data_IF_602936094474
#
_entry.id   IF_602936094474
#
_cell.length_a   1.000
_cell.length_b   1.000
_cell.length_c   1.000
_cell.angle_alpha   90.00
_cell.angle_beta   90.00
_cell.angle_gamma   90.00
#
_symmetry.space_group_name_H-M   'P 1'
#
loop_
_entity.id
_entity.type
_entity.pdbx_description
1 polymer ?
#
# COMPACT_ATOMS: atom_id res chain seq x y z
N UNK A 1 -5.62 24.41 16.80
CA UNK A 1 -4.26 23.98 17.64
C UNK A 1 -3.16 24.27 17.43
N UNK A 2 -2.17 24.60 18.32
CA UNK A 2 -0.85 25.70 18.12
C UNK A 2 -0.20 24.55 17.17
N UNK A 3 0.48 26.23 16.24
CA UNK A 3 1.26 25.79 15.19
C UNK A 3 2.69 26.01 15.67
N UNK A 4 3.72 25.15 14.92
CA UNK A 4 5.32 25.40 15.16
C UNK A 4 5.52 26.58 15.26
N UNK A 5 4.99 27.85 14.47
CA UNK A 5 5.24 28.98 14.28
C UNK A 5 4.86 29.71 15.25
N UNK A 6 3.74 29.16 16.28
CA UNK A 6 3.77 29.91 17.79
C UNK A 6 4.45 30.18 18.85
N UNK A 7 5.83 29.02 18.32
CA UNK A 7 6.72 29.26 19.44
C UNK A 7 7.63 30.49 19.13
N UNK A 8 7.58 31.21 20.37
CA UNK A 8 8.28 32.21 19.98
C UNK A 8 9.77 32.56 20.42
N UNK A 9 10.33 31.32 21.07
CA UNK A 9 11.52 31.21 21.47
C UNK A 9 12.32 30.14 20.88
N UNK A 10 13.86 30.10 20.54
CA UNK A 10 14.31 29.29 20.16
C UNK A 10 15.27 28.74 21.86
N UNK A 11 16.09 27.91 21.72
CA UNK A 11 17.01 27.75 23.33
C UNK A 11 17.96 28.38 22.91
N UNK A 12 18.50 28.83 21.76
CA UNK A 12 19.71 29.74 21.08
C UNK A 12 19.13 30.95 21.83
N UNK A 13 17.95 31.36 22.10
CA UNK A 13 17.52 32.51 22.01
C UNK A 13 17.36 32.73 23.68
N UNK A 14 16.84 31.71 24.42
CA UNK A 14 17.00 31.33 25.93
C UNK A 14 18.75 31.40 26.71
N UNK A 15 19.44 31.31 25.65
CA UNK A 15 20.76 31.11 26.29
C UNK A 15 21.32 32.51 26.52
N UNK A 16 20.83 33.06 25.13
CA UNK A 16 21.91 34.63 24.58
C UNK A 16 20.15 35.38 25.69
N UNK A 17 19.45 35.12 26.22
CA UNK A 17 18.73 36.25 27.38
C UNK A 17 19.82 36.90 27.87
N UNK A 18 20.03 38.42 28.29
CA UNK A 18 20.44 38.34 29.52
C UNK A 18 19.13 39.10 30.73
N UNK A 19 19.10 39.42 31.84
CA UNK A 19 18.03 40.05 32.67
C UNK A 19 18.68 40.92 32.80
N UNK A 20 17.86 42.06 33.40
CA UNK A 20 18.29 43.22 34.20
C UNK A 20 18.24 43.18 35.15
N UNK A 21 19.09 43.18 36.37
CA UNK A 21 19.63 42.71 37.76
C UNK A 21 18.42 44.03 38.38
N UNK A 22 17.60 44.15 39.52
CA UNK A 22 17.13 45.14 40.09
C UNK A 22 16.88 44.89 41.53
N UNK A 23 17.37 45.65 42.56
CA UNK A 23 17.60 45.50 44.09
C UNK A 23 16.60 44.41 44.85
N UNK A 24 15.49 44.19 43.91
CA UNK A 24 14.50 43.34 44.53
C UNK A 24 14.25 42.36 43.20
N UNK A 25 14.71 41.16 43.44
CA UNK A 25 14.42 40.03 42.29
C UNK A 25 15.24 38.95 42.45
N UNK A 26 15.00 37.84 41.65
CA UNK A 26 15.39 36.35 41.77
C UNK A 26 16.97 36.18 41.90
N UNK A 27 17.39 35.18 42.18
CA UNK A 27 18.79 35.19 42.54
C UNK A 27 19.12 34.98 41.10
N UNK A 28 20.16 35.06 39.98
CA UNK A 28 20.97 34.78 39.08
C UNK A 28 21.05 33.88 38.91
N UNK A 29 21.79 32.69 39.72
CA UNK A 29 22.29 31.11 39.68
C UNK A 29 21.36 30.42 39.49
N UNK A 30 20.37 30.78 40.56
CA UNK A 30 18.90 30.08 40.27
C UNK A 30 17.85 29.88 39.48
N UNK A 31 18.26 31.58 38.91
CA UNK A 31 16.99 31.60 37.47
C UNK A 31 18.19 30.55 36.40
N UNK A 32 19.87 30.89 36.14
CA UNK A 32 20.25 30.29 35.53
C UNK A 32 20.36 28.84 34.97
N UNK A 33 20.53 28.13 36.31
CA UNK A 33 20.33 27.03 36.44
C UNK A 33 19.03 26.36 35.90
N UNK A 34 17.86 27.03 36.69
CA UNK A 34 16.73 26.55 35.86
C UNK A 34 16.46 26.69 34.00
N UNK A 35 17.22 28.03 33.65
CA UNK A 35 17.17 28.28 32.66
C UNK A 35 17.95 26.92 31.69
N UNK A 36 19.16 26.38 32.32
CA UNK A 36 19.88 25.25 31.67
C UNK A 36 18.80 24.24 31.18
N UNK A 37 18.00 23.62 32.45
CA UNK A 37 16.41 22.64 32.42
C UNK A 37 15.60 22.98 31.19
N UNK A 38 15.18 24.42 30.71
CA UNK A 38 14.25 24.84 29.97
C UNK A 38 14.97 24.56 28.63
N UNK A 39 16.11 24.83 28.45
CA UNK A 39 16.83 25.00 27.45
C UNK A 39 17.50 23.60 26.51
N UNK A 40 17.58 22.75 27.76
CA UNK A 40 17.48 21.06 27.47
C UNK A 40 16.08 20.86 26.87
N UNK A 41 15.03 21.04 27.71
CA UNK A 41 13.92 20.65 27.53
C UNK A 41 13.35 21.05 25.78
N UNK A 42 13.81 22.20 25.35
CA UNK A 42 13.63 23.03 24.00
C UNK A 42 14.09 22.41 22.95
N UNK A 43 15.72 21.83 23.04
CA UNK A 43 16.42 21.00 22.60
C UNK A 43 15.57 19.86 22.12
N UNK A 44 15.28 19.38 23.09
CA UNK A 44 14.83 17.69 23.08
C UNK A 44 12.81 17.93 22.54
N UNK A 45 12.80 18.95 22.75
CA UNK A 45 11.38 19.07 21.81
C UNK A 45 11.66 18.93 19.99
N UNK A 46 12.61 19.49 19.91
CA UNK A 46 12.87 19.95 18.54
C UNK A 46 13.43 18.73 18.25
N UNK A 47 13.97 18.10 18.70
CA UNK A 47 14.53 16.44 18.63
C UNK A 47 13.32 15.57 18.02
N UNK A 48 12.24 15.58 18.92
CA UNK A 48 11.18 14.86 19.08
C UNK A 48 10.04 15.16 17.65
N UNK A 49 10.40 16.53 17.56
CA UNK A 49 9.12 17.25 16.07
C UNK A 49 10.23 16.74 15.11
N UNK A 50 11.12 16.69 14.83
CA UNK A 50 12.06 15.75 13.69
C UNK A 50 11.88 15.19 13.51
N UNK A 51 12.01 13.73 14.59
CA UNK A 51 11.82 12.51 14.73
C UNK A 51 10.26 12.08 13.84
N UNK A 52 9.22 13.00 14.52
CA UNK A 52 7.87 12.85 14.08
C UNK A 52 7.46 13.06 12.64
N UNK A 53 8.22 14.08 11.89
CA UNK A 53 8.22 14.30 10.88
C UNK A 53 8.65 13.00 10.04
N UNK A 54 10.03 12.76 10.07
CA UNK A 54 10.60 11.82 9.72
C UNK A 54 10.35 10.48 9.85
N UNK A 55 9.43 10.35 10.76
CA UNK A 55 7.92 8.92 10.63
C UNK A 55 6.61 9.23 9.55
N UNK A 56 6.09 10.43 9.68
CA UNK A 56 5.25 11.35 8.67
C UNK A 56 5.57 10.47 7.57
N UNK A 57 6.67 11.35 7.18
CA UNK A 57 7.35 11.42 6.17
C UNK A 57 8.07 10.05 5.24
N UNK A 58 8.20 9.05 6.15
CA UNK A 58 8.40 7.22 6.15
C UNK A 58 6.98 6.73 5.51
N UNK A 59 5.91 6.80 6.36
CA UNK A 59 4.85 6.58 6.54
C UNK A 59 3.93 6.72 5.39
N UNK A 60 4.10 8.19 4.66
CA UNK A 60 3.39 8.69 3.39
C UNK A 60 4.21 7.89 2.23
N UNK A 61 5.25 7.76 2.35
CA UNK A 61 6.28 6.94 1.23
C UNK A 61 6.01 5.54 1.10
N UNK A 62 5.43 4.60 2.34
CA UNK A 62 5.05 3.71 2.23
C UNK A 62 3.62 3.65 1.68
N UNK A 63 2.73 4.03 2.31
CA UNK A 63 1.34 4.09 1.86
C UNK A 63 1.43 4.82 -0.03
N UNK A 64 1.99 5.07 -0.46
CA UNK A 64 2.03 6.03 -2.01
C UNK A 64 2.65 4.52 -2.64
N UNK A 65 3.78 3.53 -1.79
CA UNK A 65 4.49 2.68 -2.71
C UNK A 65 3.33 0.99 -2.65
N UNK A 66 2.41 1.53 -1.32
CA UNK A 66 1.64 0.28 -1.49
C UNK A 66 0.53 0.68 -2.41
N UNK A 67 -0.19 1.84 -2.71
CA UNK A 67 -0.75 2.36 -3.60
C UNK A 67 -0.08 2.15 -5.28
N UNK A 68 0.52 2.11 -5.51
CA UNK A 68 1.61 1.97 -6.41
C UNK A 68 1.44 0.39 -6.74
N UNK A 69 1.98 -0.57 -5.86
CA UNK A 69 1.62 -2.31 -6.16
C UNK A 69 -0.09 -2.29 -6.44
N UNK A 70 -0.43 -1.78 -5.46
CA UNK A 70 -2.30 -2.26 -5.52
C UNK A 70 -2.95 -1.59 -7.02
N UNK A 71 -1.98 -0.57 -7.72
CA UNK A 71 -2.26 0.18 -9.01
C UNK A 71 -2.03 -1.26 -10.17
N UNK A 72 -1.05 -1.54 -9.85
CA UNK A 72 -0.56 -2.41 -10.77
C UNK A 72 -0.85 -4.22 -10.62
N UNK A 73 -1.29 -4.40 -9.31
CA UNK A 73 -2.63 -5.42 -9.37
C UNK A 73 -3.39 -5.58 -9.91
N UNK A 74 -4.12 -4.31 -10.14
CA UNK A 74 -5.56 -3.94 -10.41
C UNK A 74 -5.31 -3.76 -11.71
N UNK A 75 -4.30 -3.16 -12.67
CA UNK A 75 -4.25 -3.36 -14.41
C UNK A 75 -4.11 -4.61 -14.10
N UNK A 76 -2.72 -5.51 -13.72
CA UNK A 76 -2.73 -6.97 -14.25
C UNK A 76 -4.05 -8.08 -14.13
N UNK A 77 -4.99 -7.39 -13.59
CA UNK A 77 -6.46 -7.97 -13.41
C UNK A 77 -7.53 -7.43 -14.34
N UNK A 78 -7.42 -6.42 -15.33
CA UNK A 78 -7.63 -5.94 -15.96
C UNK A 78 -7.56 -6.64 -17.59
N UNK A 79 -6.06 -6.80 -17.76
CA UNK A 79 -5.94 -7.92 -18.81
C UNK A 79 -6.11 -8.88 -18.79
N UNK A 80 -6.40 -9.66 -17.40
CA UNK A 80 -6.82 -10.88 -17.64
C UNK A 80 -8.39 -11.38 -18.00
N UNK A 81 -9.11 -10.29 -17.93
CA UNK A 81 -9.98 -10.39 -19.08
C UNK A 81 -10.01 -10.77 -20.09
N UNK A 82 -9.23 -11.38 -21.03
CA UNK A 82 -8.82 -11.98 -22.13
C UNK A 82 -9.98 -13.05 -22.04
N UNK A 83 -11.32 -13.19 -22.58
CA UNK A 83 -12.63 -13.78 -22.48
C UNK A 83 -12.47 -15.41 -23.14
N UNK A 84 -11.77 -16.18 -21.80
CA UNK A 84 -12.15 -17.31 -22.07
C UNK A 84 -13.40 -18.06 -21.89
N UNK A 85 -13.87 -19.42 -22.97
CA UNK A 85 -14.80 -19.42 -22.73
C UNK A 85 -15.49 -20.52 -21.13
N UNK A 86 -16.30 -19.64 -20.44
CA UNK A 86 -16.93 -20.58 -19.37
C UNK A 86 -18.39 -21.10 -20.25
N UNK A 87 -18.04 -22.67 -20.22
CA UNK A 87 -19.58 -23.06 -21.01
C UNK A 87 -20.85 -22.87 -19.65
N UNK A 88 -21.34 -21.30 -19.48
CA UNK A 88 -22.60 -21.51 -18.53
C UNK A 88 -23.52 -22.07 -19.02
N UNK A 89 -23.95 -23.18 -19.36
CA UNK A 89 -25.00 -24.02 -19.58
C UNK A 89 -25.32 -25.37 -19.61
N UNK A 90 -25.39 -25.36 -17.94
CA UNK A 90 -25.74 -26.74 -17.77
C UNK A 90 -26.98 -27.12 -18.16
N UNK A 91 -27.84 -27.79 -19.54
CA UNK A 91 -28.95 -28.18 -19.73
C UNK A 91 -29.09 -29.00 -18.60
N UNK A 92 -30.30 -28.28 -17.97
CA UNK A 92 -31.34 -29.46 -17.00
C UNK A 92 -31.50 -30.30 -18.08
N UNK A 93 -32.08 -31.72 -16.99
CA UNK A 93 -32.35 -32.70 -17.89
C UNK A 93 -33.61 -32.86 -17.85
N UNK A 94 -34.34 -32.65 -18.41
CA UNK A 94 -35.68 -32.76 -19.23
C UNK A 94 -35.89 -33.78 -20.14
N UNK A 95 -35.98 -35.18 -19.74
CA UNK A 95 -36.42 -36.01 -20.65
C UNK A 95 -37.94 -35.28 -21.17
N UNK A 96 -38.47 -35.33 -22.88
CA UNK A 96 -39.02 -36.78 -23.59
C UNK A 96 -38.95 -37.39 -24.30
N UNK A 97 -38.52 -39.06 -24.40
CA UNK A 97 -38.91 -39.78 -25.42
C UNK A 97 -38.76 -39.58 -27.02
N UNK A 98 -38.25 -39.60 -27.49
CA UNK A 98 -38.63 -39.95 -29.34
C UNK A 98 -37.70 -40.20 -29.60
N UNK A 99 -38.35 -41.49 -30.54
CA UNK A 99 -37.51 -43.02 -31.32
C UNK A 99 -36.50 -42.16 -32.28
N UNK A 100 -35.40 -43.04 -32.49
CA UNK A 100 -34.66 -43.09 -33.89
C UNK A 100 -34.28 -42.05 -34.78
N UNK A 101 -33.06 -41.48 -34.79
CA UNK A 101 -32.56 -41.59 -36.24
C UNK A 101 -30.54 -41.09 -35.84
N UNK A 102 -30.12 -41.79 -36.84
CA UNK A 102 -28.09 -41.60 -36.91
C UNK A 102 -27.61 -40.41 -36.72
N UNK A 103 -26.97 -40.03 -35.47
CA UNK A 103 -25.97 -39.19 -35.76
C UNK A 103 -24.52 -39.17 -35.06
N UNK A 104 -23.78 -39.68 -35.76
CA UNK A 104 -22.23 -40.32 -35.59
C UNK A 104 -21.56 -38.87 -34.92
N UNK A 105 -22.02 -37.59 -35.00
CA UNK A 105 -21.41 -36.43 -34.66
C UNK A 105 -21.75 -36.17 -33.07
N UNK A 106 -22.76 -36.79 -32.26
CA UNK A 106 -22.28 -36.67 -30.38
C UNK A 106 -20.69 -36.94 -30.16
N UNK A 107 -20.04 -37.85 -30.57
CA UNK A 107 -18.71 -38.20 -30.20
C UNK A 107 -18.21 -37.09 -30.64
N UNK A 108 -18.13 -36.40 -31.48
CA UNK A 108 -17.59 -35.15 -31.61
C UNK A 108 -17.70 -34.18 -31.06
N UNK A 109 -18.88 -33.84 -30.83
CA UNK A 109 -19.15 -32.47 -29.96
C UNK A 109 -18.62 -32.40 -28.35
N UNK A 110 -18.48 -34.09 -28.17
CA UNK A 110 -17.80 -34.25 -26.55
C UNK A 110 -16.28 -34.03 -26.55
N UNK A 111 -15.87 -34.77 -27.81
CA UNK A 111 -14.12 -34.81 -28.07
C UNK A 111 -14.04 -33.09 -28.62
N UNK A 112 -14.34 -32.68 -29.08
CA UNK A 112 -14.27 -31.09 -29.18
C UNK A 112 -13.78 -30.43 -27.65
N UNK A 113 -15.30 -30.31 -26.71
CA UNK A 113 -15.52 -29.96 -25.48
C UNK A 113 -14.21 -30.79 -25.21
N UNK A 114 -13.71 -31.62 -24.78
CA UNK A 114 -12.45 -32.19 -24.48
C UNK A 114 -11.59 -31.89 -24.64
N UNK A 115 -11.33 -31.11 -25.84
CA UNK A 115 -9.69 -30.42 -26.46
C UNK A 115 -10.14 -28.91 -26.46
N UNK A 116 -11.01 -28.29 -25.92
CA UNK A 116 -11.16 -26.85 -25.79
C UNK A 116 -11.03 -26.74 -24.32
N UNK A 117 -10.78 -27.54 -23.57
CA UNK A 117 -10.81 -27.89 -22.02
C UNK A 117 -9.24 -28.03 -21.44
N UNK A 118 -8.61 -28.75 -22.47
CA UNK A 118 -7.38 -29.22 -22.76
C UNK A 118 -6.57 -27.82 -22.91
N UNK A 119 -6.62 -27.31 -24.13
CA UNK A 119 -6.40 -25.96 -24.67
C UNK A 119 -6.11 -24.75 -23.59
N UNK A 120 -7.04 -24.32 -22.67
CA UNK A 120 -7.52 -24.14 -21.93
C UNK A 120 -6.57 -24.09 -20.91
N UNK A 121 -6.78 -25.58 -20.45
CA UNK A 121 -5.96 -26.11 -19.14
C UNK A 121 -4.18 -25.53 -19.46
N UNK A 122 -3.73 -25.62 -20.96
CA UNK A 122 -2.67 -25.67 -20.89
C UNK A 122 -2.87 -23.58 -21.27
N UNK A 123 -3.48 -22.96 -21.82
CA UNK A 123 -3.04 -21.93 -21.93
C UNK A 123 -3.06 -21.11 -20.60
N UNK A 124 -3.48 -21.62 -19.55
CA UNK A 124 -3.27 -21.47 -17.96
C UNK A 124 -2.07 -21.84 -17.65
N UNK A 125 -1.52 -23.01 -17.60
CA UNK A 125 -0.11 -22.84 -17.34
C UNK A 125 1.20 -22.81 -17.65
N UNK A 126 0.56 -22.21 -19.63
CA UNK A 126 1.99 -21.50 -20.41
C UNK A 126 2.07 -20.09 -19.46
N UNK A 127 0.91 -19.47 -19.46
CA UNK A 127 0.70 -17.39 -19.09
C UNK A 127 1.39 -17.78 -17.67
N UNK A 128 0.87 -19.02 -16.82
CA UNK A 128 1.56 -18.65 -15.37
C UNK A 128 3.26 -19.20 -15.00
N UNK A 129 3.78 -19.82 -16.22
CA UNK A 129 4.79 -20.21 -16.72
C UNK A 129 6.08 -19.06 -16.65
N UNK A 130 5.25 -17.90 -18.01
CA UNK A 130 5.89 -17.01 -18.62
C UNK A 130 5.92 -16.08 -17.61
N UNK A 131 4.85 -15.71 -16.21
CA UNK A 131 4.93 -14.91 -15.42
C UNK A 131 5.77 -15.33 -14.67
N UNK A 132 6.27 -16.67 -14.35
CA UNK A 132 7.37 -17.01 -13.32
C UNK A 132 8.85 -16.82 -13.72
N UNK A 133 8.96 -17.17 -15.10
CA UNK A 133 10.17 -17.01 -16.14
C UNK A 133 10.86 -15.83 -16.57
N UNK A 134 9.42 -14.69 -16.55
CA UNK A 134 10.16 -13.41 -17.34
C UNK A 134 9.80 -12.41 -15.97
N UNK A 135 9.33 -12.96 -15.23
CA UNK A 135 8.49 -11.62 -13.83
C UNK A 135 10.03 -11.81 -12.82
N UNK A 136 11.19 -12.37 -13.27
CA UNK A 136 12.12 -12.50 -12.26
C UNK A 136 13.40 -11.15 -13.05
N UNK A 137 12.84 -10.10 -13.89
CA UNK A 137 14.01 -8.88 -13.40
C UNK A 137 13.61 -8.07 -13.23
N UNK A 138 13.37 -7.39 -12.03
CA UNK A 138 13.27 -6.05 -11.14
C UNK A 138 14.79 -6.32 -10.10
#
# INVERSE_FOLDING_TARGET
MASLNDIKLSAQDILKKQFRSKAKGYDPDEVDAYLDEVISDYENFQQIIEDLYGQIGTLQRQLMDEKQKEKKTVEIEKEDKVKTYTPTHRRTASVPNFDNEDDDNHGEISTNMAIIQRISTLERKVYNLEQHIYGVKH
#
